data_IF_662459717423
#
_entry.id   IF_662459717423
#
_cell.length_a   1.000
_cell.length_b   1.000
_cell.length_c   1.000
_cell.angle_alpha   90.00
_cell.angle_beta   90.00
_cell.angle_gamma   90.00
#
_symmetry.space_group_name_H-M   'P 1'
#
loop_
_entity.id
_entity.type
_entity.pdbx_description
1 polymer ?
#
# COMPACT_ATOMS: atom_id res chain seq x y z
N UNK A 1 -61.84 -23.58 -38.39
CA UNK A 1 -61.41 -23.57 -37.29
C UNK A 1 -60.96 -23.89 -36.48
N UNK A 2 -60.43 -25.83 -37.11
CA UNK A 2 -59.83 -26.66 -36.20
C UNK A 2 -58.34 -26.47 -36.32
N UNK A 3 -58.07 -25.83 -37.63
CA UNK A 3 -56.42 -25.90 -38.49
C UNK A 3 -55.94 -24.59 -37.64
N UNK A 4 -56.44 -23.94 -37.11
CA UNK A 4 -55.75 -22.42 -36.88
C UNK A 4 -55.27 -22.93 -34.99
N UNK A 5 -55.60 -23.60 -34.47
CA UNK A 5 -55.61 -24.40 -33.21
C UNK A 5 -54.22 -25.01 -33.16
N UNK A 6 -54.10 -25.95 -34.18
CA UNK A 6 -52.72 -26.53 -34.25
C UNK A 6 -51.49 -25.87 -34.35
N UNK A 7 -51.64 -24.33 -35.29
CA UNK A 7 -50.74 -23.62 -35.41
C UNK A 7 -49.79 -22.69 -34.70
N UNK A 8 -51.22 -22.47 -33.42
CA UNK A 8 -50.84 -21.27 -32.11
C UNK A 8 -50.05 -22.34 -31.16
N UNK A 9 -50.24 -23.97 -31.38
CA UNK A 9 -49.39 -24.83 -30.25
C UNK A 9 -47.95 -25.71 -30.68
N UNK A 10 -47.73 -25.28 -31.91
CA UNK A 10 -46.06 -25.22 -32.66
C UNK A 10 -45.29 -24.13 -32.26
N UNK A 11 -45.97 -23.27 -31.63
CA UNK A 11 -45.07 -21.63 -31.79
C UNK A 11 -43.86 -22.01 -30.15
N UNK A 12 -44.33 -22.55 -29.21
CA UNK A 12 -43.79 -22.61 -28.27
C UNK A 12 -42.26 -23.82 -28.11
N UNK A 13 -42.43 -24.33 -29.56
CA UNK A 13 -41.16 -25.60 -29.29
C UNK A 13 -40.21 -25.14 -30.36
N UNK A 14 -40.10 -23.66 -30.51
CA UNK A 14 -39.17 -23.17 -31.80
C UNK A 14 -38.63 -21.69 -30.67
N UNK A 15 -38.81 -21.88 -29.19
CA UNK A 15 -38.33 -20.93 -28.00
C UNK A 15 -36.98 -21.63 -27.58
N UNK A 16 -36.85 -22.62 -27.31
CA UNK A 16 -36.05 -23.98 -26.41
C UNK A 16 -35.17 -24.46 -27.56
N UNK A 17 -34.71 -23.71 -28.46
CA UNK A 17 -33.12 -23.82 -29.05
C UNK A 17 -32.54 -22.53 -28.19
N UNK A 18 -32.17 -22.21 -26.92
CA UNK A 18 -31.20 -21.72 -26.56
C UNK A 18 -29.81 -22.24 -27.22
N UNK A 19 -29.10 -21.92 -27.67
CA UNK A 19 -27.46 -21.99 -27.46
C UNK A 19 -27.04 -22.19 -26.23
N UNK A 20 -26.34 -23.29 -26.05
CA UNK A 20 -25.45 -23.25 -25.09
C UNK A 20 -24.11 -22.31 -25.42
N UNK A 21 -23.52 -21.19 -25.26
CA UNK A 21 -23.08 -20.47 -25.30
C UNK A 21 -21.75 -21.80 -24.47
N UNK A 22 -21.41 -22.62 -25.07
CA UNK A 22 -19.95 -23.21 -24.48
C UNK A 22 -19.40 -21.78 -24.05
N UNK A 23 -18.79 -21.47 -23.37
CA UNK A 23 -17.85 -20.60 -23.03
C UNK A 23 -16.78 -21.67 -23.03
N UNK A 24 -16.17 -21.44 -24.45
CA UNK A 24 -14.62 -22.12 -24.97
C UNK A 24 -13.68 -20.79 -24.44
N UNK A 25 -13.58 -21.91 -23.41
CA UNK A 25 -12.22 -21.35 -22.60
C UNK A 25 -11.20 -21.25 -24.13
N UNK A 26 -10.86 -20.53 -24.49
CA UNK A 26 -9.72 -19.73 -25.59
C UNK A 26 -8.72 -19.30 -24.95
N UNK A 27 -8.33 -19.89 -23.65
CA UNK A 27 -6.60 -20.16 -23.75
C UNK A 27 -6.28 -20.54 -25.07
N UNK A 28 -6.03 -20.07 -26.02
CA UNK A 28 -5.00 -20.46 -27.56
C UNK A 28 -3.65 -20.70 -26.41
N UNK A 29 -3.44 -22.36 -26.27
CA UNK A 29 -2.20 -22.64 -26.09
C UNK A 29 -1.42 -22.45 -27.38
N UNK A 30 -0.51 -21.56 -27.07
CA UNK A 30 0.53 -21.34 -28.26
C UNK A 30 1.48 -23.18 -27.99
N UNK A 31 1.51 -24.05 -28.90
CA UNK A 31 2.18 -25.01 -28.40
C UNK A 31 3.67 -24.44 -29.75
N UNK A 32 4.71 -24.72 -29.11
CA UNK A 32 6.14 -25.28 -29.36
C UNK A 32 6.86 -26.39 -29.86
N UNK A 33 7.11 -26.63 -30.65
CA UNK A 33 6.96 -28.00 -31.60
C UNK A 33 8.86 -27.67 -31.65
N UNK A 34 9.33 -29.09 -30.43
CA UNK A 34 10.89 -29.44 -30.88
C UNK A 34 11.09 -30.51 -30.85
N UNK A 35 11.64 -30.91 -31.96
CA UNK A 35 11.73 -32.25 -32.59
C UNK A 35 10.71 -33.56 -32.98
N UNK A 36 9.58 -32.65 -32.69
CA UNK A 36 8.61 -33.51 -33.13
C UNK A 36 7.17 -33.45 -32.08
N UNK A 37 7.52 -33.02 -31.18
CA UNK A 37 7.05 -33.02 -29.52
C UNK A 37 6.07 -32.04 -29.51
N UNK A 38 4.84 -31.93 -29.34
CA UNK A 38 4.41 -30.40 -28.92
C UNK A 38 3.86 -30.19 -27.66
N UNK A 39 5.46 -28.76 -27.19
CA UNK A 39 5.00 -28.33 -25.51
C UNK A 39 4.27 -27.17 -25.60
N UNK A 40 3.42 -27.34 -24.67
CA UNK A 40 2.17 -26.16 -24.29
C UNK A 40 2.94 -25.30 -24.13
N UNK A 41 2.79 -23.82 -24.49
CA UNK A 41 3.41 -22.47 -24.24
C UNK A 41 2.72 -21.75 -23.28
N UNK A 42 3.11 -22.79 -21.90
CA UNK A 42 2.02 -21.73 -20.36
C UNK A 42 2.89 -20.71 -20.59
N UNK A 43 2.74 -19.42 -20.31
CA UNK A 43 3.73 -18.44 -19.57
C UNK A 43 2.81 -18.73 -17.97
N UNK A 44 4.01 -19.08 -17.01
CA UNK A 44 3.95 -19.25 -16.05
C UNK A 44 4.69 -18.04 -15.37
N UNK A 45 3.48 -17.35 -15.06
CA UNK A 45 3.45 -15.57 -14.25
C UNK A 45 4.22 -16.42 -13.01
N UNK A 46 5.31 -15.49 -12.72
CA UNK A 46 6.37 -16.17 -11.87
C UNK A 46 6.21 -15.18 -11.08
N UNK A 47 5.82 -15.23 -9.99
CA UNK A 47 6.23 -14.28 -8.34
C UNK A 47 7.59 -13.45 -8.68
N UNK A 48 7.46 -11.97 -8.71
CA UNK A 48 8.73 -11.49 -9.05
C UNK A 48 10.08 -11.78 -7.74
N UNK A 49 10.72 -12.23 -7.79
CA UNK A 49 11.89 -12.80 -6.89
C UNK A 49 13.00 -11.63 -6.59
N UNK A 50 12.91 -10.85 -5.73
CA UNK A 50 14.00 -9.95 -5.53
C UNK A 50 15.23 -10.79 -4.86
N UNK A 51 16.05 -10.14 -5.33
CA UNK A 51 17.44 -11.23 -4.50
C UNK A 51 18.43 -10.02 -3.95
N UNK A 52 18.34 -10.19 -2.42
CA UNK A 52 19.02 -9.35 -1.76
C UNK A 52 20.26 -9.67 -1.55
N UNK A 53 21.28 -8.94 -1.34
CA UNK A 53 22.59 -9.55 -1.82
C UNK A 53 22.72 -9.50 0.12
N UNK A 54 24.08 -10.04 0.20
CA UNK A 54 24.42 -10.20 1.89
C UNK A 54 24.90 -8.85 2.36
N UNK A 55 24.64 -8.50 3.73
CA UNK A 55 24.79 -7.29 4.18
C UNK A 55 26.05 -7.94 4.69
N UNK A 56 26.88 -7.16 4.25
CA UNK A 56 28.47 -7.62 5.25
C UNK A 56 28.80 -6.33 6.12
N UNK A 57 29.43 -6.49 6.85
CA UNK A 57 29.21 -5.13 8.41
C UNK A 57 31.00 -5.51 8.31
N UNK A 58 31.70 -4.14 8.25
CA UNK A 58 33.15 -3.46 8.83
C UNK A 58 33.30 -3.67 9.79
N UNK A 59 32.65 -3.39 11.15
CA UNK A 59 32.61 -3.87 12.20
C UNK A 59 31.23 -4.39 13.36
N UNK A 60 31.46 -4.42 14.48
CA UNK A 60 30.78 -5.13 15.23
C UNK A 60 29.57 -3.73 15.72
N UNK A 61 30.06 -2.89 16.05
CA UNK A 61 29.39 -1.86 16.01
C UNK A 61 28.28 -1.19 15.00
N UNK A 62 28.56 -1.55 13.17
CA UNK A 62 27.76 -1.67 12.52
C UNK A 62 26.79 -2.31 12.62
N UNK A 63 27.20 -3.62 12.94
CA UNK A 63 26.28 -4.74 13.22
C UNK A 63 25.27 -4.25 14.01
N UNK A 64 25.60 -3.84 15.38
CA UNK A 64 24.86 -3.36 16.39
C UNK A 64 23.32 -2.41 15.70
N UNK A 65 24.50 -1.25 15.57
CA UNK A 65 23.62 0.08 14.66
C UNK A 65 22.75 -0.72 13.41
N UNK A 66 22.70 -1.63 12.80
CA UNK A 66 21.58 -2.05 11.97
C UNK A 66 20.74 -3.27 12.77
N UNK A 67 21.29 -4.01 13.63
CA UNK A 67 20.19 -5.00 14.42
C UNK A 67 19.06 -4.03 14.85
N UNK A 68 19.42 -2.95 15.27
CA UNK A 68 18.88 -1.39 16.28
C UNK A 68 17.58 -0.87 15.11
N UNK A 69 18.24 -0.49 14.09
CA UNK A 69 17.48 0.05 12.86
C UNK A 69 16.71 -0.67 12.25
N UNK A 70 16.76 -2.29 12.41
CA UNK A 70 15.98 -3.17 11.94
C UNK A 70 14.71 -2.92 12.81
N UNK A 71 15.12 -3.33 14.29
CA UNK A 71 13.95 -4.09 15.36
C UNK A 71 13.40 -2.39 14.85
N UNK A 72 13.51 -1.21 14.97
CA UNK A 72 13.02 0.40 15.65
C UNK A 72 11.93 0.60 13.65
N UNK A 73 12.20 -0.17 12.57
CA UNK A 73 11.94 -0.15 11.11
C UNK A 73 10.97 -1.19 11.17
N UNK A 74 11.33 -2.27 11.52
CA UNK A 74 9.87 -3.44 11.75
C UNK A 74 8.78 -2.34 12.63
N UNK A 75 8.97 -2.21 14.10
CA UNK A 75 8.13 -1.44 15.05
C UNK A 75 7.63 -0.28 14.30
N UNK A 76 7.86 0.80 13.68
CA UNK A 76 7.41 1.70 12.59
C UNK A 76 6.71 1.44 11.94
N UNK A 77 6.96 0.63 10.75
CA UNK A 77 6.60 0.22 9.76
C UNK A 77 4.95 -0.10 9.81
N UNK A 78 4.31 -0.73 11.00
CA UNK A 78 2.89 -1.45 11.25
C UNK A 78 2.11 0.57 10.97
N UNK A 79 2.77 1.79 11.92
CA UNK A 79 1.99 2.95 12.19
C UNK A 79 2.58 3.76 10.85
N UNK A 80 3.42 3.43 10.55
CA UNK A 80 3.74 4.43 9.00
C UNK A 80 2.42 3.75 7.48
N UNK A 81 2.49 2.91 7.94
CA UNK A 81 1.26 1.76 6.95
C UNK A 81 -0.21 2.51 6.91
N UNK A 82 -0.29 2.34 8.26
CA UNK A 82 -1.96 3.24 8.82
C UNK A 82 -1.99 4.38 8.68
N UNK A 83 -0.72 5.10 9.02
CA UNK A 83 -1.17 6.81 8.83
C UNK A 83 -1.15 7.01 7.36
N UNK A 84 -0.52 6.54 6.08
CA UNK A 84 -0.73 6.62 4.76
C UNK A 84 -1.73 6.61 4.35
N UNK A 85 -2.31 5.03 4.87
CA UNK A 85 -3.80 4.45 4.61
C UNK A 85 -4.69 5.52 4.72
N UNK A 86 -4.77 6.06 6.30
CA UNK A 86 -5.67 7.01 6.47
C UNK A 86 -5.27 8.30 5.84
N UNK A 87 -4.16 9.45 5.85
CA UNK A 87 -3.83 10.00 4.84
C UNK A 87 -5.07 10.40 3.42
N UNK A 88 -4.50 9.25 2.68
CA UNK A 88 -4.59 8.98 1.46
C UNK A 88 -6.31 8.85 1.25
N UNK A 89 -7.04 8.29 2.45
CA UNK A 89 -8.44 7.66 2.86
C UNK A 89 -8.76 9.43 2.96
N UNK A 90 -8.41 9.91 3.94
CA UNK A 90 -9.20 11.49 4.11
C UNK A 90 -8.72 12.52 3.23
N UNK A 91 -7.60 12.42 2.46
CA UNK A 91 -7.54 13.00 1.07
C UNK A 91 -8.34 13.31 -0.17
N UNK A 92 -8.51 12.25 -0.53
CA UNK A 92 -9.63 11.33 -1.31
C UNK A 92 -11.21 11.55 -0.91
N UNK A 93 -11.42 11.50 0.15
CA UNK A 93 -13.11 12.24 0.92
C UNK A 93 -12.64 13.68 0.96
N UNK A 94 -11.73 14.00 1.31
CA UNK A 94 -11.61 15.80 1.30
C UNK A 94 -11.83 16.81 -0.02
N UNK A 95 -11.50 15.85 -1.58
CA UNK A 95 -11.61 16.22 -2.56
C UNK A 95 -13.35 16.32 -2.71
N UNK A 96 -13.96 15.17 -2.16
CA UNK A 96 -15.64 15.08 -2.75
C UNK A 96 -16.40 15.93 -2.00
N UNK A 97 -15.58 17.40 -1.26
CA UNK A 97 -16.58 17.98 -0.63
C UNK A 97 -16.24 19.35 -1.57
N UNK A 98 -17.50 20.12 -1.80
CA UNK A 98 -17.51 21.03 -2.91
C UNK A 98 -17.03 22.41 -1.74
N UNK A 99 -18.07 22.40 -0.78
CA UNK A 99 -18.15 23.52 0.43
C UNK A 99 -16.71 23.60 1.53
N UNK A 100 -16.09 24.55 1.09
CA UNK A 100 -14.98 24.79 2.15
C UNK A 100 -15.35 24.88 3.76
N UNK A 101 -16.73 25.01 3.66
CA UNK A 101 -16.99 25.02 5.06
C UNK A 101 -17.57 23.43 5.63
N UNK A 102 -17.62 22.21 5.19
CA UNK A 102 -17.65 20.75 5.19
C UNK A 102 -16.28 20.19 5.08
N UNK A 103 -15.75 20.54 3.90
CA UNK A 103 -14.03 19.80 4.11
C UNK A 103 -13.29 20.40 5.37
N UNK A 104 -13.35 21.49 6.32
CA UNK A 104 -13.10 21.91 7.53
C UNK A 104 -13.56 21.28 8.73
N UNK A 105 -14.84 21.02 8.26
CA UNK A 105 -15.28 20.17 9.95
C UNK A 105 -15.08 18.97 9.47
N UNK A 106 -15.11 18.55 8.40
CA UNK A 106 -14.42 17.13 8.27
C UNK A 106 -12.72 16.87 8.93
N UNK A 107 -12.19 17.44 8.24
CA UNK A 107 -11.18 17.63 8.55
C UNK A 107 -10.59 17.35 10.20
N UNK A 108 -11.48 18.41 10.64
CA UNK A 108 -11.63 18.70 12.21
C UNK A 108 -11.94 16.98 13.03
N UNK A 109 -12.92 16.37 12.16
CA UNK A 109 -13.49 15.48 13.30
C UNK A 109 -12.40 13.93 12.85
N UNK A 110 -11.57 14.09 11.66
CA UNK A 110 -10.48 13.22 11.12
C UNK A 110 -9.73 13.33 12.13
N UNK A 111 -8.96 14.78 12.45
CA UNK A 111 -8.27 15.07 13.32
C UNK A 111 -7.84 14.56 14.31
N UNK A 112 -9.26 15.17 15.20
CA UNK A 112 -9.36 14.50 16.49
C UNK A 112 -9.30 12.95 16.68
N UNK A 113 -10.08 12.65 16.10
CA UNK A 113 -10.21 10.79 15.60
C UNK A 113 -8.84 10.13 15.53
N UNK A 114 -7.57 10.44 14.96
CA UNK A 114 -6.31 10.36 14.69
C UNK A 114 -6.05 11.16 16.00
N UNK A 115 -5.80 11.63 16.64
CA UNK A 115 -5.43 12.85 17.74
C UNK A 115 -5.79 11.58 19.19
N UNK A 116 -6.97 11.05 19.28
CA UNK A 116 -7.48 10.32 20.21
C UNK A 116 -6.68 8.90 20.12
N UNK A 117 -6.47 8.26 18.63
CA UNK A 117 -5.67 6.92 18.33
C UNK A 117 -4.32 6.77 18.87
N UNK A 118 -4.18 7.80 17.94
CA UNK A 118 -1.89 7.89 17.74
C UNK A 118 -1.29 8.74 18.61
N UNK A 119 -1.69 9.66 19.13
CA UNK A 119 -0.91 10.66 20.21
C UNK A 119 -0.73 9.55 21.54
N UNK A 120 -0.86 8.42 21.65
CA UNK A 120 -0.40 8.32 22.85
C UNK A 120 1.12 7.16 22.15
N UNK A 121 0.65 6.58 21.16
CA UNK A 121 2.06 5.38 20.70
C UNK A 121 3.17 6.46 19.72
N UNK A 122 2.75 7.54 19.40
CA UNK A 122 3.58 8.77 18.85
C UNK A 122 4.20 9.02 20.05
N UNK A 123 3.85 9.78 20.84
CA UNK A 123 5.01 10.38 21.96
C UNK A 123 5.77 9.08 22.52
N UNK A 124 5.27 8.09 22.61
CA UNK A 124 6.30 6.89 23.35
C UNK A 124 7.45 6.25 22.20
N UNK A 125 7.37 6.82 21.06
CA UNK A 125 8.79 6.69 19.91
C UNK A 125 10.10 7.63 20.63
N UNK A 126 10.81 6.67 19.95
CA UNK A 126 12.21 7.89 20.26
C UNK A 126 12.69 8.36 18.86
N UNK A 127 13.23 9.46 18.96
CA UNK A 127 13.38 10.17 17.93
C UNK A 127 14.05 9.65 16.78
N UNK A 128 14.42 8.60 16.31
CA UNK A 128 15.15 7.77 15.69
C UNK A 128 13.67 6.95 15.13
N UNK A 129 12.50 6.79 15.57
CA UNK A 129 11.61 5.76 15.78
C UNK A 129 10.51 6.93 15.08
N UNK A 130 10.78 8.25 14.91
CA UNK A 130 10.07 8.96 14.11
C UNK A 130 10.65 9.37 12.75
N UNK A 131 12.15 9.53 12.88
CA UNK A 131 12.45 9.59 11.70
C UNK A 131 12.22 8.87 10.92
N UNK A 132 12.35 7.48 11.08
CA UNK A 132 11.56 6.39 10.30
C UNK A 132 10.17 6.35 10.38
N UNK A 133 9.26 7.10 10.89
CA UNK A 133 8.17 7.24 10.49
C UNK A 133 7.83 7.85 9.29
N UNK A 134 8.47 8.94 9.32
CA UNK A 134 8.47 10.03 8.56
C UNK A 134 8.89 9.54 6.93
N UNK A 135 9.98 9.22 7.00
CA UNK A 135 10.83 8.44 5.69
C UNK A 135 9.51 7.34 4.93
N UNK A 136 9.18 6.86 6.13
CA UNK A 136 8.13 5.66 5.40
C UNK A 136 6.77 5.90 5.35
N UNK A 137 6.35 6.85 5.99
CA UNK A 137 4.93 7.78 4.95
C UNK A 137 5.53 8.27 3.78
N UNK A 138 6.75 8.71 3.65
CA UNK A 138 6.89 9.60 2.29
C UNK A 138 6.79 8.11 1.27
N UNK A 139 7.71 6.99 2.04
CA UNK A 139 7.92 5.72 1.12
C UNK A 139 6.34 4.81 0.61
N UNK A 140 5.20 5.39 1.34
CA UNK A 140 4.03 4.67 1.32
C UNK A 140 3.45 5.58 0.47
N UNK A 141 2.96 7.10 0.56
CA UNK A 141 2.68 8.14 0.01
C UNK A 141 3.23 8.91 -1.37
N UNK A 142 4.67 8.70 -0.94
CA UNK A 142 5.19 9.57 -2.61
C UNK A 142 5.12 10.88 -2.33
N UNK A 143 4.60 11.61 -1.02
CA UNK A 143 4.06 12.75 -0.61
C UNK A 143 5.57 12.62 0.68
N UNK A 144 5.97 14.18 1.24
CA UNK A 144 6.77 14.66 2.51
C UNK A 144 5.74 14.11 3.47
N UNK A 145 5.69 14.46 4.33
CA UNK A 145 4.45 14.19 5.87
C UNK A 145 4.57 15.82 6.01
N UNK A 146 5.71 16.69 5.38
CA UNK A 146 4.79 18.07 5.82
C UNK A 146 4.21 18.69 4.31
N UNK A 147 3.97 18.14 3.79
CA UNK A 147 3.19 18.37 2.35
C UNK A 147 1.14 17.65 2.57
N UNK A 148 1.70 16.12 3.07
CA UNK A 148 0.40 15.71 3.48
C UNK A 148 -0.70 16.41 4.81
N UNK A 149 0.31 16.95 5.40
CA UNK A 149 -0.36 18.12 6.66
C UNK A 149 -0.50 19.76 6.17
N UNK A 150 0.23 20.16 5.36
CA UNK A 150 -0.01 21.26 4.26
C UNK A 150 -1.49 20.87 3.72
N UNK A 151 -1.89 19.96 2.94
CA UNK A 151 -2.87 19.36 2.45
C UNK A 151 -4.40 19.80 3.41
N UNK A 152 -4.39 19.17 4.10
CA UNK A 152 -5.01 18.85 5.38
C UNK A 152 -5.35 20.31 6.37
N UNK A 153 -5.05 21.46 5.98
CA UNK A 153 -5.10 22.75 6.49
C UNK A 153 -5.61 23.13 7.59
N UNK A 154 -5.93 22.41 8.56
CA UNK A 154 -6.54 22.95 9.76
C UNK A 154 -6.22 21.83 11.04
N UNK A 155 -5.60 22.74 12.14
CA UNK A 155 -5.16 21.88 13.32
C UNK A 155 -3.85 21.10 13.29
N UNK A 156 -3.73 20.22 12.19
CA UNK A 156 -2.92 19.16 11.88
C UNK A 156 -1.21 19.80 12.55
N UNK A 157 -0.94 20.98 12.47
CA UNK A 157 -0.03 21.63 12.91
C UNK A 157 -0.06 21.04 14.08
N UNK A 158 -0.42 21.86 14.49
CA UNK A 158 -0.69 21.80 16.37
C UNK A 158 -0.57 20.67 16.63
N UNK A 159 -1.48 19.44 16.71
CA UNK A 159 -1.21 18.40 16.89
C UNK A 159 0.41 17.59 16.37
N UNK A 160 0.78 18.02 15.35
CA UNK A 160 2.10 17.24 15.20
C UNK A 160 3.34 18.16 16.20
N UNK A 161 3.04 19.26 16.25
CA UNK A 161 4.15 20.08 17.02
C UNK A 161 3.75 19.31 18.63
N UNK A 162 2.59 19.50 19.07
CA UNK A 162 1.96 18.91 20.26
C UNK A 162 2.81 17.29 20.57
N UNK A 163 2.63 17.18 19.32
CA UNK A 163 2.98 15.05 19.81
C UNK A 163 4.53 15.12 19.12
N UNK A 164 5.23 16.06 18.33
CA UNK A 164 6.61 15.89 18.53
C UNK A 164 7.66 16.66 18.94
N UNK A 165 6.68 17.13 19.88
CA UNK A 165 7.28 18.19 20.98
C UNK A 165 8.55 17.59 21.56
N UNK A 166 8.84 16.35 22.17
CA UNK A 166 9.34 15.17 22.72
C UNK A 166 10.09 14.65 21.50
N UNK A 167 10.28 15.10 20.54
CA UNK A 167 10.79 14.54 19.08
C UNK A 167 11.57 15.71 18.51
N UNK A 168 12.15 16.72 19.44
CA UNK A 168 12.94 17.77 18.36
C UNK A 168 13.83 17.39 17.70
N UNK A 169 13.74 18.06 16.65
CA UNK A 169 14.26 17.95 15.17
C UNK A 169 13.96 16.81 14.68
N UNK A 170 12.74 16.69 14.22
CA UNK A 170 12.66 15.98 13.35
C UNK A 170 11.82 16.46 12.25
N UNK A 171 12.77 16.22 10.95
CA UNK A 171 12.02 17.30 9.99
C UNK A 171 10.99 16.67 9.11
N UNK A 172 9.56 17.19 9.01
CA UNK A 172 8.36 16.25 8.36
C UNK A 172 8.65 16.34 6.88
N UNK A 173 10.05 17.25 6.29
CA UNK A 173 9.99 17.56 4.87
C UNK A 173 11.00 16.45 4.17
N UNK A 174 11.44 15.37 5.50
CA UNK A 174 12.39 14.39 5.02
C UNK A 174 12.02 13.81 3.94
N UNK A 175 12.38 13.09 2.74
CA UNK A 175 12.27 12.19 1.70
C UNK A 175 12.80 10.75 2.00
N UNK A 176 12.16 9.80 1.34
CA UNK A 176 13.21 8.64 1.50
C UNK A 176 13.55 7.95 0.16
N UNK A 177 14.72 8.22 -0.05
CA UNK A 177 15.53 7.68 -0.94
C UNK A 177 16.86 6.70 -0.87
N UNK A 178 16.27 5.73 -1.14
CA UNK A 178 17.20 4.64 -0.82
C UNK A 178 18.34 4.44 -2.00
N UNK A 179 18.19 4.82 -2.92
CA UNK A 179 19.20 5.04 -4.22
C UNK A 179 20.47 6.19 -3.63
N UNK A 180 20.26 7.04 -2.79
CA UNK A 180 21.25 8.25 -2.42
C UNK A 180 22.04 8.06 -0.70
N UNK A 181 20.69 7.70 0.01
CA UNK A 181 20.90 7.97 1.52
C UNK A 181 21.56 6.10 2.20
N UNK A 182 22.31 6.10 2.24
CA UNK A 182 23.04 5.00 3.11
C UNK A 182 22.12 4.01 4.12
N UNK A 183 21.03 5.14 5.08
CA UNK A 183 20.05 4.96 5.99
C UNK A 183 19.02 4.20 5.29
N UNK A 184 18.72 4.86 4.50
CA UNK A 184 17.28 4.93 3.60
C UNK A 184 17.33 3.22 3.27
N UNK A 185 18.19 3.05 2.22
CA UNK A 185 18.98 1.89 1.34
C UNK A 185 18.84 0.54 2.80
N UNK A 186 19.34 0.86 4.14
CA UNK A 186 19.06 -0.14 5.26
C UNK A 186 17.64 -0.55 5.35
N UNK A 187 17.03 0.49 5.74
CA UNK A 187 15.72 0.73 5.78
C UNK A 187 14.65 -0.18 4.55
N UNK A 188 15.00 0.10 3.59
CA UNK A 188 14.39 -0.80 2.67
C UNK A 188 14.95 -1.73 2.77
N UNK A 189 16.18 -2.32 2.45
CA UNK A 189 16.32 -4.11 2.84
C UNK A 189 15.80 -4.49 4.12
N UNK A 190 15.27 -3.91 5.02
CA UNK A 190 15.36 -4.30 5.90
C UNK A 190 13.84 -4.51 6.06
N UNK A 191 12.81 -3.96 5.20
CA UNK A 191 11.63 -4.06 4.63
C UNK A 191 11.38 -5.49 3.77
N UNK A 192 11.99 -5.28 2.64
CA UNK A 192 12.11 -6.44 1.62
C UNK A 192 12.47 -7.79 2.08
N UNK A 193 13.54 -7.80 3.39
CA UNK A 193 13.74 -9.05 3.69
C UNK A 193 12.34 -9.69 4.97
N UNK A 194 11.33 -8.45 5.88
CA UNK A 194 10.61 -8.84 6.22
C UNK A 194 9.50 -9.26 5.72
N UNK A 195 9.07 -8.37 4.21
CA UNK A 195 8.48 -9.16 3.27
C UNK A 195 8.35 -10.41 3.15
N UNK A 196 9.67 -10.85 2.57
CA UNK A 196 9.93 -11.64 1.65
C UNK A 196 9.92 -13.21 2.74
N UNK A 197 10.44 -12.88 3.53
CA UNK A 197 9.64 -13.41 5.41
C UNK A 197 8.72 -14.27 5.71
N UNK A 198 7.64 -13.19 5.47
CA UNK A 198 6.22 -13.35 6.03
C UNK A 198 6.05 -12.33 7.09
N UNK A 199 7.14 -11.99 7.63
CA UNK A 199 6.61 -11.08 8.92
C UNK A 199 6.07 -10.02 8.74
N UNK A 200 6.21 -9.14 7.26
CA UNK A 200 5.43 -8.05 7.23
C UNK A 200 4.99 -8.09 6.38
N UNK A 201 3.62 -7.40 5.82
CA UNK A 201 2.92 -7.38 4.71
C UNK A 201 3.13 -6.20 4.09
N UNK A 202 2.86 -6.08 2.34
CA UNK A 202 3.15 -5.45 1.09
C UNK A 202 2.38 -3.67 1.53
#
# INVERSE_FOLDING_TARGET
MKNAVYILLMIPALFFAQEMETEQDTTSHQYIIIKGDSIPRTSIDLDEVMLLHKLEFNSKEDKKRYLILKRKTVKVYHYATLAAERLDSLNARLSRYEKKSDRRRYAKKIQKYIEGEFSKELKKMSRTEGQILVKLIHRQTGKTAFNLIKELRSGWRAFWYNTTASMFDISLKREFDPLNEKEDYLIEDVLQRNFQSGRLER
#
